data_IF_649908328815
#
_entry.id   IF_649908328815
#
_cell.length_a   1.000
_cell.length_b   1.000
_cell.length_c   1.000
_cell.angle_alpha   90.00
_cell.angle_beta   90.00
_cell.angle_gamma   90.00
#
_symmetry.space_group_name_H-M   'P 1'
#
loop_
_entity.id
_entity.type
_entity.pdbx_description
1 polymer ?
#
# COMPACT_ATOMS: atom_id res chain seq x y z
N UNK A 1 -11.75 6.27 26.11
CA UNK A 1 -11.61 7.15 24.54
C UNK A 1 -10.57 6.35 24.27
N UNK A 2 -10.85 6.11 22.88
CA UNK A 2 -9.33 6.02 21.77
C UNK A 2 -8.67 7.29 21.69
N UNK A 3 -7.03 6.93 22.19
CA UNK A 3 -6.20 8.35 22.15
C UNK A 3 -6.13 8.88 20.37
N UNK A 4 -6.60 8.09 19.53
CA UNK A 4 -7.01 8.38 18.18
C UNK A 4 -8.44 8.99 18.05
N UNK A 5 -8.81 10.03 17.85
CA UNK A 5 -10.06 10.15 17.21
C UNK A 5 -11.04 9.47 16.45
N UNK A 6 -12.38 9.32 16.06
CA UNK A 6 -12.33 8.37 15.11
C UNK A 6 -12.07 8.57 13.78
N UNK A 7 -10.82 7.96 13.33
CA UNK A 7 -9.82 8.37 12.44
C UNK A 7 -9.21 6.52 12.23
N UNK A 8 -9.67 6.80 10.57
CA UNK A 8 -9.09 5.32 10.23
C UNK A 8 -7.81 4.89 10.92
N UNK A 9 -7.03 3.86 11.19
CA UNK A 9 -5.66 3.13 11.85
C UNK A 9 -5.12 2.20 10.65
N UNK A 10 -5.26 2.34 9.47
CA UNK A 10 -4.74 2.07 8.67
C UNK A 10 -5.09 0.67 8.34
N UNK A 11 -5.79 -0.39 9.11
CA UNK A 11 -5.93 -1.50 9.07
C UNK A 11 -6.60 -2.11 7.83
N UNK A 12 -5.70 -2.69 7.05
CA UNK A 12 -5.96 -3.03 5.38
C UNK A 12 -5.54 -4.90 5.93
N UNK A 13 -6.20 -5.64 5.13
CA UNK A 13 -5.92 -7.39 4.64
C UNK A 13 -5.03 -7.64 3.99
N UNK A 14 -3.96 -6.26 3.12
CA UNK A 14 -2.96 -6.23 2.98
C UNK A 14 -1.49 -6.67 3.82
N UNK A 15 -2.34 -5.51 4.72
CA UNK A 15 -1.17 -5.40 5.74
C UNK A 15 -1.32 -6.46 7.58
N UNK A 16 -2.49 -6.54 7.40
CA UNK A 16 -2.15 -7.84 8.16
C UNK A 16 -1.94 -9.52 7.51
N UNK A 17 -1.82 -9.68 6.51
CA UNK A 17 -1.40 -10.77 5.93
C UNK A 17 0.15 -10.35 5.57
N UNK A 18 0.94 -9.25 4.97
CA UNK A 18 2.29 -8.76 5.74
C UNK A 18 3.14 -9.07 6.88
N UNK A 19 2.46 -8.85 7.94
CA UNK A 19 2.96 -8.53 8.86
C UNK A 19 2.72 -10.31 9.36
N UNK A 20 1.17 -10.63 9.54
CA UNK A 20 2.06 -12.19 10.09
C UNK A 20 2.79 -12.75 8.71
N UNK A 21 2.85 -12.45 7.96
CA UNK A 21 3.99 -13.44 6.88
C UNK A 21 5.32 -12.95 8.00
N UNK A 22 5.70 -11.54 7.73
CA UNK A 22 7.02 -11.54 8.11
C UNK A 22 7.47 -11.64 9.64
N UNK A 23 6.35 -12.18 10.47
CA UNK A 23 6.58 -12.67 11.94
C UNK A 23 7.50 -14.02 11.68
N UNK A 24 6.42 -14.40 10.67
CA UNK A 24 6.77 -15.94 10.81
C UNK A 24 8.36 -16.22 9.99
N UNK A 25 8.74 -15.48 9.29
CA UNK A 25 9.59 -15.52 8.41
C UNK A 25 11.08 -15.51 9.50
N UNK A 26 10.87 -13.53 10.39
CA UNK A 26 11.39 -13.46 11.34
C UNK A 26 11.62 -14.39 12.44
N UNK A 27 10.71 -15.20 13.21
CA UNK A 27 10.91 -16.21 13.84
C UNK A 27 11.53 -17.68 13.18
N UNK A 28 11.70 -17.92 11.35
CA UNK A 28 12.21 -18.80 11.17
C UNK A 28 13.85 -19.03 11.43
N UNK A 29 14.00 -17.22 11.06
CA UNK A 29 15.59 -16.76 11.36
C UNK A 29 16.03 -17.23 12.17
N UNK A 30 15.20 -16.57 13.36
CA UNK A 30 15.75 -16.77 14.62
C UNK A 30 16.07 -18.06 15.57
N UNK A 31 15.04 -19.19 15.08
CA UNK A 31 14.96 -20.62 14.80
C UNK A 31 16.59 -21.49 14.15
N UNK A 32 16.62 -20.53 12.85
CA UNK A 32 17.77 -20.33 12.28
C UNK A 32 19.27 -20.82 12.84
N UNK A 33 19.35 -19.57 13.58
CA UNK A 33 20.07 -19.32 14.72
C UNK A 33 20.57 -20.15 15.63
N UNK A 34 19.91 -20.06 15.97
CA UNK A 34 19.38 -21.03 17.40
C UNK A 34 20.54 -22.67 17.25
N UNK A 35 19.86 -22.94 15.67
CA UNK A 35 19.97 -24.39 15.17
C UNK A 35 21.15 -24.15 14.37
N UNK A 36 22.02 -23.35 14.18
CA UNK A 36 23.30 -23.38 13.07
C UNK A 36 22.76 -23.36 11.55
N UNK A 37 21.49 -23.10 11.51
CA UNK A 37 20.75 -24.14 10.12
C UNK A 37 20.98 -22.66 8.75
N UNK A 38 21.96 -22.84 7.57
CA UNK A 38 21.82 -22.07 6.86
C UNK A 38 20.92 -22.26 5.77
N UNK A 39 20.03 -23.70 5.74
CA UNK A 39 18.70 -24.12 4.82
C UNK A 39 17.90 -23.03 6.03
N UNK A 40 17.73 -22.76 6.77
CA UNK A 40 16.22 -22.51 7.41
C UNK A 40 16.48 -21.30 7.84
N UNK A 41 17.61 -20.67 7.61
CA UNK A 41 17.53 -19.20 7.39
C UNK A 41 17.28 -18.61 5.83
N UNK A 42 18.15 -19.30 5.30
CA UNK A 42 17.17 -19.27 3.72
C UNK A 42 15.59 -18.93 3.25
N UNK A 43 15.42 -20.05 4.30
CA UNK A 43 13.64 -20.02 4.39
C UNK A 43 12.77 -18.99 5.13
N UNK A 44 13.73 -18.67 6.09
CA UNK A 44 13.34 -16.94 7.17
C UNK A 44 13.42 -15.81 6.38
N UNK A 45 14.43 -16.14 5.81
CA UNK A 45 14.97 -14.33 4.95
C UNK A 45 14.23 -14.75 3.75
N UNK A 46 13.82 -15.39 2.76
CA UNK A 46 13.57 -15.32 1.67
C UNK A 46 11.43 -15.27 2.05
N UNK A 47 10.92 -15.93 3.31
CA UNK A 47 9.51 -16.18 3.63
C UNK A 47 9.23 -14.40 4.07
N UNK A 48 10.58 -13.57 4.79
CA UNK A 48 10.79 -11.91 5.30
C UNK A 48 10.41 -11.20 4.10
N UNK A 49 11.22 -11.70 3.26
CA UNK A 49 11.18 -10.65 1.44
C UNK A 49 10.11 -10.89 0.94
N UNK A 50 9.28 -11.99 1.76
CA UNK A 50 7.92 -12.86 0.43
C UNK A 50 6.81 -12.08 1.23
N UNK A 51 6.98 -11.71 2.34
CA UNK A 51 5.60 -11.01 3.12
C UNK A 51 5.82 -9.61 2.00
N UNK A 52 6.72 -8.70 1.84
CA UNK A 52 6.89 -7.73 1.11
C UNK A 52 6.13 -7.46 -0.43
N UNK A 53 6.44 -9.10 -1.20
CA UNK A 53 5.73 -9.16 -2.40
C UNK A 53 4.38 -8.89 -2.24
N UNK A 54 4.05 -10.11 -1.10
CA UNK A 54 2.46 -10.19 -0.68
C UNK A 54 1.92 -9.70 -0.39
N UNK A 55 2.16 -8.43 0.37
CA UNK A 55 1.48 -6.84 0.94
C UNK A 55 1.28 -6.22 -1.03
N UNK A 56 2.38 -6.11 -1.41
CA UNK A 56 2.70 -5.44 -3.07
C UNK A 56 1.23 -5.98 -3.66
N UNK A 57 1.35 -7.46 -4.00
CA UNK A 57 0.17 -7.84 -4.37
C UNK A 57 -1.09 -7.49 -4.13
N UNK A 58 -1.00 -8.02 -2.71
CA UNK A 58 -2.51 -7.57 -2.16
C UNK A 58 -2.98 -6.31 -2.29
N UNK A 59 -1.89 -5.33 -2.09
CA UNK A 59 -2.37 -4.14 -2.32
C UNK A 59 -3.03 -3.55 -3.91
N UNK A 60 -2.01 -3.87 -4.82
CA UNK A 60 -2.37 -4.32 -6.28
C UNK A 60 -3.83 -4.82 -6.65
N UNK A 61 -4.17 -5.83 -5.33
CA UNK A 61 -5.51 -6.67 -5.70
C UNK A 61 -6.70 -5.68 -5.05
N UNK A 62 -6.19 -4.58 -4.60
CA UNK A 62 -7.22 -4.11 -3.54
C UNK A 62 -7.48 -4.18 -2.40
N UNK A 63 -6.95 -5.09 -2.09
CA UNK A 63 -7.05 -5.66 0.03
C UNK A 63 -6.26 -4.64 0.11
N UNK A 64 -5.46 -3.96 0.07
CA UNK A 64 -4.66 -2.44 0.78
C UNK A 64 -5.44 -1.59 0.61
N UNK A 65 -5.22 -0.24 0.91
CA UNK A 65 -5.94 1.59 1.00
C UNK A 65 -5.14 2.30 0.61
N UNK A 66 -5.37 3.26 0.01
CA UNK A 66 -4.58 4.61 -0.06
C UNK A 66 -4.34 5.38 1.41
N UNK A 67 -3.42 5.40 1.20
CA UNK A 67 -2.68 6.80 2.26
C UNK A 67 -3.75 7.90 2.74
N UNK A 68 -4.66 8.18 3.26
CA UNK A 68 -5.34 9.41 3.60
C UNK A 68 -6.26 9.22 4.07
N UNK A 69 -7.93 10.43 4.44
CA UNK A 69 -8.91 10.66 4.65
C UNK A 69 -9.43 9.52 3.62
N UNK A 70 -10.97 8.87 4.48
CA UNK A 70 -11.35 8.22 3.44
C UNK A 70 -12.64 7.71 4.27
N UNK A 71 -14.00 7.52 3.85
CA UNK A 71 -15.31 7.26 4.28
C UNK A 71 -15.32 6.35 5.31
N UNK A 72 -16.04 6.39 6.28
CA UNK A 72 -16.35 5.37 7.74
C UNK A 72 -16.75 3.67 7.01
N UNK A 73 -17.47 4.13 5.73
CA UNK A 73 -18.04 2.66 5.05
C UNK A 73 -16.85 1.94 4.52
N UNK A 74 -15.82 2.70 4.07
CA UNK A 74 -14.48 2.49 3.78
C UNK A 74 -13.44 1.40 4.65
N UNK A 75 -13.82 1.81 5.90
CA UNK A 75 -12.64 1.17 7.29
C UNK A 75 -12.86 0.47 7.12
N UNK A 76 -13.54 -0.67 7.17
CA UNK A 76 -13.52 -2.26 7.70
C UNK A 76 -12.44 -2.68 6.48
N UNK A 77 -11.53 -3.49 7.27
CA UNK A 77 -10.00 -4.26 6.36
C UNK A 77 -10.53 -5.08 5.42
N UNK A 78 -11.94 -5.84 5.61
CA UNK A 78 -12.23 -6.68 4.55
C UNK A 78 -12.76 -5.85 3.37
N UNK A 79 -13.32 -4.84 3.58
CA UNK A 79 -13.95 -3.69 2.23
C UNK A 79 -12.64 -3.25 1.34
N UNK A 80 -13.02 -3.88 0.19
CA UNK A 80 -12.08 -3.98 -1.34
C UNK A 80 -12.00 -2.91 -1.85
N UNK A 81 -11.30 -2.53 -1.78
CA UNK A 81 -10.66 -0.90 -2.78
C UNK A 81 -10.83 -0.94 -4.08
N UNK A 82 -11.89 -0.65 -4.59
CA UNK A 82 -12.05 -1.01 -5.95
C UNK A 82 -11.47 -0.20 -7.04
N UNK A 83 -10.70 1.09 -6.36
CA UNK A 83 -9.90 2.08 -7.18
C UNK A 83 -8.71 1.42 -7.33
N UNK A 84 -8.01 0.86 -6.56
CA UNK A 84 -6.66 0.17 -6.90
C UNK A 84 -5.79 -0.22 -8.02
N UNK A 85 -7.17 -0.55 -9.21
CA UNK A 85 -6.68 -0.82 -10.44
C UNK A 85 -6.37 0.64 -11.53
N UNK A 86 -6.62 1.55 -10.90
CA UNK A 86 -6.26 3.04 -11.75
C UNK A 86 -5.00 3.34 -11.09
N UNK A 87 -4.50 2.86 -10.11
CA UNK A 87 -3.20 3.23 -9.07
C UNK A 87 -3.97 4.45 -8.12
N UNK A 88 -3.07 4.54 -6.47
CA UNK A 88 -3.51 5.50 -5.89
C UNK A 88 -2.56 6.88 -6.16
N UNK A 89 -2.96 8.34 -6.34
CA UNK A 89 -2.19 9.64 -6.38
C UNK A 89 -0.97 9.26 -5.36
N UNK A 90 0.46 9.49 -5.57
CA UNK A 90 1.49 9.45 -4.84
C UNK A 90 2.19 8.20 -4.59
N UNK A 91 1.34 7.13 -4.78
CA UNK A 91 1.71 5.82 -4.27
C UNK A 91 2.80 5.02 -4.92
N UNK A 92 3.94 4.69 -3.97
CA UNK A 92 5.14 3.96 -4.79
C UNK A 92 4.50 2.54 -5.38
N UNK A 93 4.17 1.59 -4.66
CA UNK A 93 3.81 0.58 -4.61
C UNK A 93 2.75 0.48 -5.60
N UNK A 94 1.63 1.30 -6.31
CA UNK A 94 1.34 1.72 -7.32
C UNK A 94 1.52 1.96 -8.85
N UNK A 95 3.15 2.96 -8.27
CA UNK A 95 3.88 3.71 -9.75
C UNK A 95 4.39 1.95 -9.60
N UNK A 96 4.87 1.43 -9.07
CA UNK A 96 6.43 0.60 -9.51
C UNK A 96 5.34 -0.69 -10.18
N UNK A 97 3.73 -0.79 -9.85
CA UNK A 97 3.12 -1.55 -11.51
C UNK A 97 2.56 -1.30 -12.40
N UNK A 98 3.28 0.43 -12.54
CA UNK A 98 3.02 1.04 -13.93
C UNK A 98 1.18 1.79 -13.49
N UNK A 99 1.17 1.63 -12.42
CA UNK A 99 -0.19 2.59 -12.55
C UNK A 99 -0.30 3.87 -11.83
N UNK A 100 -1.49 4.73 -11.98
CA UNK A 100 -1.56 6.39 -11.37
C UNK A 100 -0.67 7.53 -12.13
N UNK A 101 -0.14 6.97 -13.65
CA UNK A 101 0.28 7.49 -14.71
C UNK A 101 -0.57 7.84 -15.70
N UNK A 102 -1.70 9.05 -15.42
CA UNK A 102 -2.54 9.89 -16.03
C UNK A 102 -3.04 11.08 -16.13
N UNK A 103 -1.97 12.31 -15.41
CA UNK A 103 -2.89 13.64 -15.79
C UNK A 103 -1.99 14.37 -16.55
N UNK A 104 -2.39 14.42 -17.88
CA UNK A 104 -1.36 15.62 -18.39
C UNK A 104 -1.69 16.98 -17.90
N UNK A 105 -0.93 17.68 -17.35
CA UNK A 105 -1.08 19.05 -16.99
C UNK A 105 -1.54 20.34 -18.40
N UNK A 106 -2.39 19.58 -18.99
CA UNK A 106 -2.22 20.42 -20.25
C UNK A 106 -3.98 21.36 -19.95
N UNK A 107 -4.24 22.00 -19.30
CA UNK A 107 -5.13 23.29 -20.16
C UNK A 107 -5.59 24.29 -18.73
N UNK A 108 -4.27 24.41 -17.92
CA UNK A 108 -4.65 25.43 -16.93
C UNK A 108 -3.84 27.32 -17.52
N UNK A 109 -3.07 26.63 -18.70
CA UNK A 109 -2.09 27.83 -19.01
C UNK A 109 -3.14 28.70 -20.50
N UNK A 110 -4.48 28.23 -21.08
CA UNK A 110 -4.84 28.85 -21.95
C UNK A 110 -5.98 29.51 -21.83
N UNK A 111 -6.22 29.67 -20.96
CA UNK A 111 -7.67 30.51 -19.73
C UNK A 111 -7.55 31.64 -19.56
N UNK A 112 -6.26 31.62 -18.76
CA UNK A 112 -5.51 33.29 -18.12
C UNK A 112 -5.16 34.77 -19.24
N UNK A 113 -4.93 34.03 -20.79
CA UNK A 113 -4.83 34.84 -21.34
C UNK A 113 -6.32 35.48 -22.28
N UNK A 114 -7.07 34.58 -22.41
CA UNK A 114 -8.07 35.30 -22.92
C UNK A 114 -9.45 36.55 -22.13
N UNK A 115 -8.53 36.78 -21.02
CA UNK A 115 -9.45 37.24 -19.95
C UNK A 115 -9.25 38.55 -20.16
N UNK A 116 -7.50 38.87 -20.51
CA UNK A 116 -6.63 40.36 -20.46
C UNK A 116 -7.30 41.46 -22.22
N UNK A 117 -7.84 40.68 -23.03
CA UNK A 117 -7.87 41.63 -23.99
C UNK A 117 -9.70 41.95 -24.51
N UNK A 118 -10.25 42.14 -23.62
CA UNK A 118 -11.03 43.49 -23.31
C UNK A 118 -11.90 44.14 -22.38
N UNK A 119 -10.66 45.10 -21.98
CA UNK A 119 -10.71 46.33 -21.13
C UNK A 119 -10.70 47.69 -22.26
#
# INVERSE_FOLDING_TARGET
>A
MSAHGHVDLGHTAAGWAGTATAVIGVTLTGMAVAAVSVPLALVGVGTTLGAGVLTWLLHLAGWGKPSGPRPESEWPWRVRDRTARQGHPGCLGCRLAGRGARRPENTSKTARVASTVSG
#
